data_IF_373985614586
#
_entry.id   IF_373985614586
#
_cell.length_a   1.000
_cell.length_b   1.000
_cell.length_c   1.000
_cell.angle_alpha   90.00
_cell.angle_beta   90.00
_cell.angle_gamma   90.00
#
_symmetry.space_group_name_H-M   'P 1'
#
loop_
_entity.id
_entity.type
_entity.pdbx_description
1 polymer ?
#
# COMPACT_ATOMS: atom_id res chain seq x y z
N UNK A 1 5.23 8.60 -10.06
CA UNK A 1 4.61 8.57 -8.70
C UNK A 1 4.10 9.70 -7.37
N UNK A 2 3.48 9.39 -6.88
CA UNK A 2 3.29 10.30 -5.95
C UNK A 2 3.64 10.08 -4.49
N UNK A 3 4.66 10.71 -3.28
CA UNK A 3 4.81 10.15 -2.41
C UNK A 3 4.56 11.52 -1.21
N UNK A 4 4.08 10.99 -0.36
CA UNK A 4 3.43 11.84 0.46
C UNK A 4 5.34 12.11 1.54
N UNK A 5 5.04 13.93 1.36
CA UNK A 5 6.29 14.41 2.06
C UNK A 5 5.94 14.88 3.36
N UNK A 6 4.72 14.97 4.09
CA UNK A 6 4.49 15.27 5.09
C UNK A 6 3.68 14.33 6.22
N UNK A 7 3.74 13.98 7.25
CA UNK A 7 2.91 13.33 8.21
C UNK A 7 3.02 13.53 9.68
N UNK A 8 2.40 12.95 10.56
CA UNK A 8 2.48 13.02 11.63
C UNK A 8 3.41 12.39 12.13
N UNK A 9 3.51 10.96 12.19
CA UNK A 9 5.07 10.15 12.56
C UNK A 9 5.92 9.76 11.49
N UNK A 10 7.20 9.66 11.46
CA UNK A 10 8.21 9.26 10.50
C UNK A 10 7.77 8.18 9.43
N UNK A 11 6.69 6.99 10.20
CA UNK A 11 6.03 6.01 9.17
C UNK A 11 5.30 6.64 8.27
N UNK A 12 4.74 7.77 8.67
CA UNK A 12 3.67 8.11 8.04
C UNK A 12 4.36 9.23 6.08
N UNK A 13 5.24 9.50 6.35
CA UNK A 13 6.27 10.33 6.01
C UNK A 13 7.03 9.45 4.35
N UNK A 14 6.85 9.91 3.54
CA UNK A 14 7.50 8.86 2.34
C UNK A 14 6.73 7.65 1.82
N UNK A 15 5.20 7.27 2.28
CA UNK A 15 4.38 6.38 1.37
C UNK A 15 4.29 6.95 0.34
N UNK A 16 4.67 5.98 -0.87
CA UNK A 16 4.49 6.18 -1.79
C UNK A 16 3.21 5.65 -2.77
N UNK A 17 2.68 5.95 -3.72
CA UNK A 17 1.40 5.46 -4.31
C UNK A 17 2.32 5.38 -6.11
N UNK A 18 1.93 4.36 -7.15
CA UNK A 18 1.99 4.42 -8.36
C UNK A 18 1.20 4.48 -9.11
N UNK A 19 0.25 5.71 -9.57
CA UNK A 19 -0.01 6.17 -10.60
C UNK A 19 -0.02 5.84 -11.70
N UNK A 20 -1.33 4.72 -12.43
CA UNK A 20 -0.67 4.07 -13.35
C UNK A 20 -1.75 4.53 -14.78
N UNK A 21 -2.79 5.83 -14.48
CA UNK A 21 -3.35 5.79 -15.20
C UNK A 21 -2.57 7.14 -15.96
N UNK A 22 -3.00 7.18 -17.41
CA UNK A 22 -3.15 7.81 -18.54
C UNK A 22 -3.29 9.73 -18.57
N UNK A 23 -4.36 9.81 -17.64
CA UNK A 23 -5.04 10.90 -17.39
C UNK A 23 -4.33 11.93 -16.52
N UNK A 24 -4.67 13.30 -16.60
CA UNK A 24 -4.22 14.12 -15.82
C UNK A 24 -5.01 14.12 -14.34
N UNK A 25 -3.76 14.03 -13.33
CA UNK A 25 -4.56 13.93 -11.78
C UNK A 25 -4.14 15.49 -11.37
N UNK A 26 -4.69 15.98 -9.69
CA UNK A 26 -4.38 16.46 -8.78
C UNK A 26 -3.30 16.15 -7.58
N UNK A 27 -2.50 16.53 -7.21
CA UNK A 27 -1.83 16.05 -5.70
C UNK A 27 -1.30 17.40 -5.47
N UNK A 28 -1.89 16.92 -4.00
CA UNK A 28 -2.11 17.72 -2.63
C UNK A 28 0.14 18.70 -3.49
N UNK A 29 0.18 19.59 -2.72
CA UNK A 29 1.82 20.43 -2.21
C UNK A 29 2.51 19.74 -1.57
N UNK A 30 2.03 19.42 -0.63
CA UNK A 30 2.68 18.70 0.72
C UNK A 30 3.15 17.05 -0.45
N UNK A 31 3.12 16.83 -1.54
CA UNK A 31 3.75 15.52 -2.44
C UNK A 31 4.98 15.79 -2.99
N UNK A 32 6.00 14.94 -2.90
CA UNK A 32 6.14 14.67 -4.16
C UNK A 32 6.09 13.97 -5.29
N UNK A 33 6.70 14.06 -6.59
CA UNK A 33 6.77 13.44 -8.13
C UNK A 33 7.52 12.81 -8.23
N UNK A 34 7.97 11.62 -8.35
CA UNK A 34 9.10 10.60 -8.61
C UNK A 34 8.76 10.21 -9.79
N UNK A 35 9.48 10.51 -10.91
CA UNK A 35 9.30 10.37 -12.49
C UNK A 35 10.33 9.08 -12.54
N UNK A 36 10.67 7.93 -13.32
CA UNK A 36 11.77 7.20 -13.63
C UNK A 36 11.23 6.13 -14.94
N UNK A 37 12.23 5.70 -15.63
CA UNK A 37 11.53 4.70 -15.81
C UNK A 37 11.76 3.25 -15.56
N UNK A 38 12.03 2.93 -14.23
CA UNK A 38 11.82 2.06 -13.35
C UNK A 38 10.07 1.36 -13.31
N UNK A 39 9.86 0.42 -13.35
CA UNK A 39 8.25 0.01 -12.87
C UNK A 39 7.60 0.61 -11.64
N UNK A 40 6.86 1.47 -11.86
CA UNK A 40 6.68 2.29 -10.53
C UNK A 40 5.88 1.65 -9.35
N UNK A 41 5.42 0.72 -9.65
CA UNK A 41 4.67 -0.64 -8.66
C UNK A 41 6.03 -0.96 -7.86
N UNK A 42 7.08 -1.79 -8.42
CA UNK A 42 8.08 -1.89 -8.04
C UNK A 42 8.82 -1.19 -7.15
N UNK A 43 9.13 0.24 -7.60
CA UNK A 43 9.63 0.95 -6.81
C UNK A 43 8.39 1.78 -5.65
N UNK A 44 7.57 1.24 -5.54
CA UNK A 44 6.40 1.43 -4.27
C UNK A 44 6.43 0.64 -3.46
N UNK A 45 6.81 -0.66 -3.65
CA UNK A 45 7.02 -2.17 -2.81
C UNK A 45 8.60 -1.43 -2.36
N UNK A 46 9.55 -1.37 -3.05
CA UNK A 46 10.43 -0.85 -2.53
C UNK A 46 10.59 -0.04 -1.55
N UNK A 47 10.21 0.75 -1.37
CA UNK A 47 9.54 2.31 -0.49
C UNK A 47 9.07 1.67 0.52
N UNK A 48 8.37 0.63 0.43
CA UNK A 48 7.83 0.05 1.83
C UNK A 48 8.41 -0.80 2.48
N UNK A 49 9.70 -1.21 2.07
CA UNK A 49 10.62 -2.39 2.86
C UNK A 49 11.30 -1.56 4.18
N UNK A 50 11.73 -2.48 5.09
CA UNK A 50 12.26 -2.07 6.21
C UNK A 50 13.14 -1.47 5.88
N UNK A 51 14.02 -2.04 4.92
CA UNK A 51 15.68 -1.14 4.07
C UNK A 51 15.71 -0.02 4.30
N UNK A 52 14.13 0.20 3.14
CA UNK A 52 14.12 1.91 3.09
C UNK A 52 13.73 2.50 4.03
N UNK A 53 12.95 2.18 4.80
CA UNK A 53 12.20 2.61 5.83
C UNK A 53 13.71 3.25 6.93
N UNK A 54 14.41 2.16 7.06
CA UNK A 54 15.33 2.58 8.33
C UNK A 54 16.08 3.46 7.45
N UNK A 55 16.70 3.42 6.43
CA UNK A 55 17.48 4.43 5.82
C UNK A 55 16.75 6.19 5.70
N UNK A 56 15.56 5.82 5.40
CA UNK A 56 14.68 7.07 5.50
C UNK A 56 14.36 7.85 6.80
N UNK A 57 14.95 7.17 8.07
CA UNK A 57 14.90 7.74 9.73
C UNK A 57 15.64 8.68 9.38
N UNK A 58 16.86 8.71 8.99
CA UNK A 58 17.81 9.88 9.12
C UNK A 58 17.69 11.27 8.09
N UNK A 59 16.65 11.19 7.56
CA UNK A 59 15.95 12.17 6.46
C UNK A 59 14.83 13.06 6.65
N UNK A 60 14.11 12.79 7.87
CA UNK A 60 13.13 13.03 8.49
C UNK A 60 13.26 14.06 9.12
N UNK A 61 12.77 15.75 9.18
CA UNK A 61 13.11 16.37 10.08
C UNK A 61 12.27 15.82 11.62
N UNK A 62 12.58 15.99 12.72
CA UNK A 62 11.81 15.87 13.98
C UNK A 62 10.87 17.17 14.30
N UNK A 63 10.74 18.31 13.46
CA UNK A 63 9.65 19.20 13.65
C UNK A 63 8.26 18.42 14.57
N UNK A 64 7.34 19.55 14.96
CA UNK A 64 6.16 19.24 15.23
C UNK A 64 5.20 18.36 14.30
N UNK A 65 5.53 18.46 12.92
CA UNK A 65 5.17 17.63 11.58
C UNK A 65 6.43 16.89 11.35
N UNK A 66 6.57 15.97 11.16
CA UNK A 66 7.56 15.54 10.07
C UNK A 66 7.28 15.87 9.15
N UNK A 67 8.66 15.80 8.16
CA UNK A 67 8.62 16.46 6.83
C UNK A 67 10.08 15.42 6.29
N UNK A 68 9.72 14.96 4.74
CA UNK A 68 10.70 14.31 4.29
C UNK A 68 11.75 15.28 3.78
N UNK A 69 13.05 15.13 3.52
CA UNK A 69 14.10 16.31 2.91
C UNK A 69 14.11 15.28 1.54
N UNK A 70 13.84 16.89 0.45
CA UNK A 70 14.32 15.86 -0.78
C UNK A 70 14.83 15.66 -1.07
N UNK A 71 16.24 16.89 -0.50
CA UNK A 71 17.74 16.18 -0.88
C UNK A 71 17.91 15.04 -0.60
N UNK A 72 17.91 14.66 0.55
CA UNK A 72 17.96 13.55 1.40
C UNK A 72 17.58 12.27 0.46
N UNK A 73 16.06 12.68 0.04
CA UNK A 73 15.42 11.27 -0.75
C UNK A 73 16.24 11.56 -2.28
N UNK A 74 16.49 11.99 -2.94
CA UNK A 74 16.92 12.33 -4.35
C UNK A 74 18.37 11.43 -4.11
N UNK A 75 18.99 11.39 -3.07
CA UNK A 75 20.05 10.66 -2.79
C UNK A 75 20.57 9.13 -2.21
N UNK A 76 19.20 8.61 -1.64
CA UNK A 76 18.58 7.30 -1.28
C UNK A 76 18.82 6.33 -2.27
N UNK A 77 19.60 5.26 -2.26
CA UNK A 77 20.14 4.74 -3.72
C UNK A 77 18.79 3.91 -3.75
N UNK A 78 18.42 3.17 -4.92
CA UNK A 78 16.76 2.43 -5.39
C UNK A 78 17.84 1.35 -6.06
N UNK A 79 17.83 -0.03 -5.52
CA UNK A 79 18.02 -1.30 -6.86
C UNK A 79 17.51 -1.21 -8.23
N UNK A 80 18.55 -0.95 -8.90
CA UNK A 80 18.01 -1.18 -10.23
C UNK A 80 18.24 -2.28 -10.82
N UNK A 81 17.28 -3.39 -10.65
CA UNK A 81 17.49 -4.97 -11.24
C UNK A 81 16.54 -4.91 -12.41
N UNK A 82 17.19 -5.84 -13.78
CA UNK A 82 16.46 -5.87 -14.69
C UNK A 82 14.44 -5.52 -15.31
N UNK A 83 14.71 -4.95 -16.09
CA UNK A 83 12.55 -4.68 -16.19
C UNK A 83 12.08 -5.91 -16.11
N UNK A 84 12.87 -7.12 -16.21
CA UNK A 84 11.64 -8.39 -15.97
C UNK A 84 11.66 -9.04 -14.70
N UNK A 85 13.00 -8.52 -14.01
CA UNK A 85 13.21 -8.56 -12.47
C UNK A 85 11.88 -7.69 -11.75
N UNK A 86 12.09 -6.72 -12.20
CA UNK A 86 10.83 -5.45 -11.73
C UNK A 86 9.36 -6.19 -11.61
N UNK A 87 9.04 -6.38 -12.99
CA UNK A 87 7.72 -7.40 -13.31
C UNK A 87 7.68 -8.33 -12.56
N UNK A 88 8.30 -9.44 -12.87
CA UNK A 88 8.67 -10.18 -12.08
C UNK A 88 7.93 -10.01 -10.21
N UNK A 89 8.80 -9.33 -9.71
CA UNK A 89 8.81 -8.69 -8.21
C UNK A 89 7.87 -8.68 -8.23
N UNK A 90 7.19 -7.58 -9.15
CA UNK A 90 5.54 -6.77 -8.67
C UNK A 90 4.49 -7.73 -8.80
N UNK A 91 4.67 -9.09 -10.02
CA UNK A 91 3.60 -9.62 -10.22
C UNK A 91 3.29 -10.75 -9.17
N UNK A 92 4.31 -11.01 -7.96
CA UNK A 92 4.23 -11.74 -6.85
C UNK A 92 3.70 -11.21 -6.18
N UNK A 93 3.70 -9.73 -5.62
CA UNK A 93 3.63 -9.20 -4.42
C UNK A 93 2.32 -8.30 -4.88
N UNK A 94 1.51 -8.53 -6.03
CA UNK A 94 0.45 -7.72 -6.69
C UNK A 94 -0.71 -8.91 -6.24
N UNK A 95 -0.11 -10.23 -6.57
CA UNK A 95 -1.00 -11.42 -6.51
C UNK A 95 -1.34 -11.92 -4.88
N UNK A 96 -0.04 -11.88 -3.93
CA UNK A 96 -0.64 -11.18 -2.12
C UNK A 96 -1.26 -10.43 -2.37
N UNK A 97 -1.28 -9.41 -2.60
CA UNK A 97 -1.95 -8.05 -2.42
C UNK A 97 -3.31 -8.17 -2.41
N UNK A 98 -3.47 -8.98 -3.84
CA UNK A 98 -5.34 -9.18 -4.38
C UNK A 98 -5.68 -10.30 -2.85
N UNK A 99 -5.15 -11.27 -3.10
CA UNK A 99 -5.72 -12.34 -1.50
C UNK A 99 -6.02 -11.87 -0.55
N UNK A 100 -5.35 -10.78 -0.42
CA UNK A 100 -5.39 -10.25 1.60
C UNK A 100 -6.14 -8.79 1.80
N UNK A 101 -6.34 -7.93 0.39
CA UNK A 101 -6.76 -6.67 0.31
C UNK A 101 -7.67 -6.28 -0.34
N UNK A 102 -8.63 -7.58 -1.47
CA UNK A 102 -9.19 -7.20 -2.17
C UNK A 102 -10.94 -7.26 -1.34
N UNK A 103 -11.77 -6.63 -1.49
CA UNK A 103 -12.64 -6.66 -0.46
C UNK A 103 -13.60 -7.63 -0.59
N UNK A 104 -14.12 -7.73 -2.27
CA UNK A 104 -14.81 -8.53 -2.55
C UNK A 104 -14.56 -10.15 -2.66
N UNK A 105 -13.23 -10.35 -3.02
CA UNK A 105 -12.39 -11.60 -3.16
C UNK A 105 -11.53 -11.96 -2.11
N UNK A 106 -10.61 -12.56 -1.98
CA UNK A 106 -9.82 -12.95 -0.95
C UNK A 106 -9.91 -13.36 0.20
N UNK A 107 -9.48 -13.15 1.27
CA UNK A 107 -9.56 -13.23 2.69
C UNK A 107 -10.96 -12.35 3.25
N UNK A 108 -10.95 -11.01 3.12
CA UNK A 108 -12.34 -10.13 3.57
C UNK A 108 -13.23 -11.15 2.76
N UNK A 109 -13.39 -11.08 1.19
CA UNK A 109 -14.77 -11.70 0.42
C UNK A 109 -14.77 -12.95 1.54
N UNK A 110 -13.69 -14.15 1.66
CA UNK A 110 -14.14 -15.49 2.35
C UNK A 110 -14.88 -15.29 3.82
N UNK A 111 -13.97 -13.83 4.73
CA UNK A 111 -14.47 -13.85 5.60
C UNK A 111 -15.96 -12.86 5.98
N UNK A 112 -16.84 -12.53 4.99
CA UNK A 112 -17.99 -11.72 4.96
C UNK A 112 -18.86 -13.03 4.53
N UNK A 113 -18.45 -14.05 3.60
CA UNK A 113 -19.02 -15.02 3.39
C UNK A 113 -19.42 -15.77 4.50
N UNK A 114 -18.33 -16.33 5.30
CA UNK A 114 -18.30 -17.32 6.42
C UNK A 114 -19.57 -16.74 7.66
N UNK A 115 -19.34 -15.27 7.73
CA UNK A 115 -20.62 -14.20 8.87
C UNK A 115 -21.90 -14.27 8.09
N UNK A 116 -22.09 -14.49 7.07
CA UNK A 116 -23.39 -14.80 6.83
C UNK A 116 -24.05 -15.73 6.46
N UNK A 117 -23.39 -17.35 6.48
CA UNK A 117 -23.12 -18.27 6.35
C UNK A 117 -23.88 -18.56 8.09
N UNK A 118 -22.89 -18.22 8.76
CA UNK A 118 -22.76 -18.31 10.50
C UNK A 118 -24.07 -17.94 10.92
N UNK A 119 -24.49 -16.67 10.68
CA UNK A 119 -25.78 -16.02 10.96
C UNK A 119 -26.75 -17.00 10.31
N UNK A 120 -27.11 -16.77 9.28
CA UNK A 120 -28.19 -18.19 8.37
C UNK A 120 -28.12 -19.21 9.48
N UNK A 121 -27.32 -19.82 9.95
CA UNK A 121 -27.79 -20.79 10.63
C UNK A 121 -28.01 -20.49 11.90
N UNK A 122 -27.25 -19.80 12.69
CA UNK A 122 -27.45 -19.36 13.91
C UNK A 122 -29.07 -18.96 13.87
N UNK A 123 -29.54 -18.16 13.15
CA UNK A 123 -31.11 -17.85 13.33
C UNK A 123 -32.05 -18.87 13.18
N UNK A 124 -31.63 -19.87 11.63
CA UNK A 124 -32.37 -20.84 11.39
C UNK A 124 -32.58 -22.16 13.04
N UNK A 125 -31.58 -22.14 13.92
CA UNK A 125 -30.80 -23.13 15.02
C UNK A 125 -32.15 -22.12 16.08
N UNK A 126 -32.27 -20.92 15.96
CA UNK A 126 -32.87 -20.00 17.01
C UNK A 126 -34.23 -19.66 16.80
N UNK A 127 -35.01 -20.38 15.70
CA UNK A 127 -36.07 -20.22 15.02
C UNK A 127 -37.03 -21.98 15.53
N UNK A 128 -37.48 -21.39 16.79
CA UNK A 128 -38.56 -23.01 16.80
C UNK A 128 -39.68 -23.45 16.18
N UNK A 129 -39.94 -24.32 15.51
CA UNK A 129 -41.71 -24.57 15.00
C UNK A 129 -42.43 -24.38 16.13
N UNK A 130 -43.42 -23.91 15.95
CA UNK A 130 -44.55 -23.30 16.95
C UNK A 130 -45.09 -24.77 16.99
N UNK A 131 -45.56 -25.87 18.31
CA UNK A 131 -45.86 -26.93 18.61
C UNK A 131 -47.19 -26.43 18.16
N UNK A 132 -47.28 -27.57 17.22
CA UNK A 132 -49.15 -27.83 16.60
C UNK A 132 -50.04 -29.01 17.65
#
# INVERSE_FOLDING_TARGET
>A
MVIAAVGETVLDVGKALAWLGDHRVAVHDDCFIFRSPMNPKFVTYYMQTKEFNDAKVSIVSRAKVKRLSSDGLGRMPIPLPTRREQDRVVDMLDAFHELVSDLSTGLPGELAARRKQYEYYRDRLLTFPVAS
#
